data_IF_595600741506
#
_entry.id   IF_595600741506
#
_cell.length_a   1.000
_cell.length_b   1.000
_cell.length_c   1.000
_cell.angle_alpha   90.00
_cell.angle_beta   90.00
_cell.angle_gamma   90.00
#
_symmetry.space_group_name_H-M   'P 1'
#
loop_
_entity.id
_entity.type
_entity.pdbx_description
1 polymer ?
#
# COMPACT_ATOMS: atom_id res chain seq x y z
N UNK A 1 4.19 -20.73 -0.28
CA UNK A 1 3.71 -20.07 -1.47
C UNK A 1 4.39 -18.61 -1.70
N UNK A 2 4.65 -18.65 -2.57
CA UNK A 2 5.19 -17.19 -2.90
C UNK A 2 4.28 -16.12 -2.36
N UNK A 3 4.61 -15.01 -2.10
CA UNK A 3 3.54 -14.10 -1.79
C UNK A 3 2.81 -13.67 -3.26
N UNK A 4 3.53 -13.50 -4.41
CA UNK A 4 3.52 -13.25 -5.57
C UNK A 4 1.56 -14.13 -5.90
N UNK A 5 1.75 -15.36 -5.85
CA UNK A 5 0.88 -16.30 -5.76
C UNK A 5 -0.52 -15.88 -5.11
N UNK A 6 -0.38 -15.70 -4.04
CA UNK A 6 -1.57 -15.44 -3.22
C UNK A 6 -2.08 -13.95 -3.51
N UNK A 7 -1.51 -13.30 -4.15
CA UNK A 7 -2.17 -11.95 -4.63
C UNK A 7 -2.66 -11.92 -6.31
N UNK A 8 -1.85 -12.56 -7.14
CA UNK A 8 -2.66 -13.01 -8.20
C UNK A 8 -3.70 -13.89 -8.02
N UNK A 9 -3.73 -14.60 -7.21
CA UNK A 9 -5.15 -15.13 -7.45
C UNK A 9 -6.18 -14.65 -6.76
N UNK A 10 -6.35 -13.74 -6.30
CA UNK A 10 -7.03 -12.62 -5.53
C UNK A 10 -6.51 -11.12 -5.66
N UNK A 11 -7.15 -10.86 -6.98
CA UNK A 11 -7.23 -9.19 -7.80
C UNK A 11 -8.07 -8.42 -7.15
N UNK A 12 -9.27 -8.48 -6.22
CA UNK A 12 -9.92 -8.15 -6.09
C UNK A 12 -9.38 -7.40 -4.38
N UNK A 13 -8.35 -7.80 -3.79
CA UNK A 13 -7.72 -7.74 -2.30
C UNK A 13 -6.41 -6.40 -2.92
N UNK A 14 -6.30 -6.24 -4.49
CA UNK A 14 -5.10 -5.64 -4.72
C UNK A 14 -6.16 -4.29 -4.48
N UNK A 15 -7.34 -4.45 -5.18
CA UNK A 15 -8.29 -3.32 -5.94
C UNK A 15 -8.99 -2.58 -4.23
N UNK A 16 -9.43 -3.33 -2.74
CA UNK A 16 -9.28 -2.88 -1.67
C UNK A 16 -8.51 -2.44 -1.11
N UNK A 17 -7.35 -2.72 -1.41
CA UNK A 17 -6.38 -2.11 -1.00
C UNK A 17 -6.17 -0.61 -1.34
N UNK A 18 -6.24 -0.50 -2.91
CA UNK A 18 -6.08 0.65 -3.57
C UNK A 18 -7.38 2.01 -3.30
N UNK A 19 -8.67 0.71 -3.01
CA UNK A 19 -9.94 1.59 -2.34
C UNK A 19 -9.93 2.42 -1.24
N UNK A 20 -8.94 1.37 -0.25
CA UNK A 20 -8.53 2.32 1.24
C UNK A 20 -7.23 3.45 1.13
N UNK A 21 -6.33 3.10 0.37
CA UNK A 21 -5.32 3.87 0.63
C UNK A 21 -6.00 5.26 0.00
N UNK A 22 -7.05 5.38 -1.67
CA UNK A 22 -7.61 6.88 -1.52
C UNK A 22 -8.53 7.38 -0.88
N UNK A 23 -9.24 6.75 0.39
CA UNK A 23 -9.68 6.81 1.19
C UNK A 23 -9.37 7.40 2.64
N UNK A 24 -7.98 6.88 2.28
CA UNK A 24 -7.53 7.27 3.90
C UNK A 24 -6.14 8.24 3.60
N UNK A 25 -6.04 9.29 2.77
CA UNK A 25 -4.98 10.05 2.26
C UNK A 25 -3.96 10.41 3.20
N UNK A 26 -4.43 9.97 5.16
CA UNK A 26 -2.76 10.17 5.53
C UNK A 26 -2.36 8.91 5.53
N UNK A 27 -2.81 7.82 5.59
CA UNK A 27 -2.19 6.22 5.74
C UNK A 27 -1.40 6.40 4.24
N UNK A 28 -2.43 6.86 3.17
CA UNK A 28 -1.35 7.19 2.04
C UNK A 28 -0.25 7.97 1.93
N UNK A 29 -0.15 9.10 2.28
CA UNK A 29 0.74 9.97 2.88
C UNK A 29 2.36 9.49 3.81
N UNK A 30 1.56 8.42 4.96
CA UNK A 30 2.82 8.00 5.65
C UNK A 30 3.12 7.25 4.55
N UNK A 31 2.62 5.77 4.21
CA UNK A 31 3.67 4.65 3.31
C UNK A 31 3.80 5.19 2.11
N UNK A 32 3.76 6.74 0.92
CA UNK A 32 3.98 6.86 -0.03
C UNK A 32 4.97 8.02 -0.08
N UNK A 33 4.33 8.62 0.94
CA UNK A 33 5.16 10.24 1.46
C UNK A 33 4.25 11.29 0.34
N UNK A 34 4.07 12.31 0.56
CA UNK A 34 3.43 13.40 0.26
C UNK A 34 3.78 14.22 -0.91
N UNK A 35 4.12 13.73 -2.03
CA UNK A 35 4.34 14.33 -3.46
C UNK A 35 4.65 15.58 -3.68
N UNK A 36 5.89 16.01 -4.27
CA UNK A 36 5.72 17.59 -4.21
C UNK A 36 4.86 18.11 -5.61
N UNK A 37 4.26 16.89 -6.46
CA UNK A 37 3.41 17.32 -7.58
C UNK A 37 1.89 17.46 -6.81
N UNK A 38 1.82 16.95 -6.01
CA UNK A 38 0.39 16.71 -5.41
C UNK A 38 -0.16 17.84 -4.57
N UNK A 39 0.99 18.24 -3.36
CA UNK A 39 0.70 19.16 -2.54
C UNK A 39 1.27 20.83 -2.95
N UNK A 40 1.62 20.84 -4.08
CA UNK A 40 2.09 22.14 -5.72
C UNK A 40 0.47 22.40 -6.19
N UNK A 41 -0.05 21.02 -6.06
CA UNK A 41 -1.75 21.13 -7.03
C UNK A 41 -2.53 21.15 -5.75
N UNK A 42 -2.51 21.01 -4.89
CA UNK A 42 -3.51 21.49 -4.15
C UNK A 42 -3.34 22.57 -3.10
N UNK A 43 -1.96 23.69 -3.33
CA UNK A 43 -2.06 24.72 -2.65
C UNK A 43 -1.72 24.01 -1.36
N UNK A 44 -1.38 23.06 -0.70
CA UNK A 44 -0.61 22.73 0.58
C UNK A 44 0.65 22.62 1.08
N UNK A 45 1.23 23.05 2.15
CA UNK A 45 2.66 22.16 2.40
C UNK A 45 2.87 20.88 2.59
N UNK A 46 3.97 20.36 2.07
CA UNK A 46 4.07 19.02 2.34
C UNK A 46 4.08 18.57 3.54
N UNK A 47 3.19 17.81 3.44
CA UNK A 47 3.18 16.99 4.93
C UNK A 47 4.29 15.62 5.06
N UNK A 48 4.32 15.57 6.29
CA UNK A 48 5.54 14.59 6.71
C UNK A 48 4.95 14.09 8.18
N UNK A 49 4.16 12.72 8.01
CA UNK A 49 3.65 12.21 9.14
C UNK A 49 4.98 11.76 10.02
N UNK A 50 5.20 11.19 10.96
CA UNK A 50 5.87 10.62 11.94
C UNK A 50 5.97 9.07 12.06
N UNK A 51 4.08 8.91 11.52
CA UNK A 51 3.85 7.35 12.05
C UNK A 51 4.56 6.45 11.55
N UNK A 52 4.68 5.06 12.10
CA UNK A 52 5.42 4.14 12.02
C UNK A 52 4.59 3.55 10.72
N UNK A 53 5.16 3.20 9.59
CA UNK A 53 4.51 2.33 8.46
C UNK A 53 3.88 1.14 8.95
N UNK A 54 4.41 0.57 9.90
CA UNK A 54 4.47 -0.61 10.58
C UNK A 54 2.74 -0.55 11.03
N UNK A 55 2.55 0.61 11.54
CA UNK A 55 0.75 0.85 12.29
C UNK A 55 -0.01 0.80 10.80
N UNK A 56 0.14 1.63 10.04
CA UNK A 56 -0.50 1.52 8.65
C UNK A 56 -0.69 0.01 7.69
N UNK A 57 0.84 -0.48 7.93
CA UNK A 57 0.57 -1.78 7.48
C UNK A 57 -0.34 -3.32 7.97
N UNK A 58 -0.51 -2.78 9.36
CA UNK A 58 -1.04 -3.59 10.11
C UNK A 58 -3.27 -2.68 10.40
N UNK A 59 -3.18 -1.66 9.73
CA UNK A 59 -4.71 -1.06 9.51
C UNK A 59 -5.10 -2.01 8.23
N UNK A 60 -4.20 -1.82 7.58
CA UNK A 60 -4.73 -2.33 5.55
C UNK A 60 -4.92 -3.87 5.63
N UNK A 61 -3.91 -4.34 6.64
CA UNK A 61 -4.12 -5.98 6.93
C UNK A 61 -5.35 -6.50 7.55
N UNK A 62 -5.68 -5.53 9.02
CA UNK A 62 -6.72 -5.51 9.46
C UNK A 62 -7.93 -5.62 8.55
N UNK A 63 -8.09 -4.44 7.52
CA UNK A 63 -9.15 -3.97 6.50
C UNK A 63 -9.29 -5.26 5.76
N UNK A 64 -8.50 -5.89 5.14
CA UNK A 64 -8.51 -6.65 4.12
C UNK A 64 -8.74 -7.57 4.41
N UNK A 65 -8.37 -8.59 6.01
CA UNK A 65 -8.83 -9.71 6.12
C UNK A 65 -9.29 -10.06 7.21
N UNK A 66 -10.25 -8.75 7.86
CA UNK A 66 -11.20 -9.08 8.84
C UNK A 66 -12.85 -8.50 7.88
N UNK A 67 -12.56 -8.01 6.57
CA UNK A 67 -14.06 -7.81 5.87
C UNK A 67 -14.87 -8.85 5.97
N UNK A 68 -15.92 -8.57 5.76
CA UNK A 68 -17.28 -10.06 5.25
C UNK A 68 -17.49 -10.85 4.53
N UNK A 69 -16.70 -9.92 3.29
CA UNK A 69 -16.16 -10.55 2.18
C UNK A 69 -14.99 -11.80 1.84
N UNK A 70 -14.44 -11.54 3.21
CA UNK A 70 -12.78 -12.34 3.13
C UNK A 70 -13.94 -14.10 3.67
N UNK A 71 -13.02 -15.05 3.13
CA UNK A 71 -13.52 -16.42 3.57
C UNK A 71 -12.97 -16.28 5.25
N UNK A 72 -14.40 -17.38 5.65
CA UNK A 72 -14.04 -17.58 7.08
C UNK A 72 -12.75 -17.84 7.59
N UNK A 73 -12.01 -18.90 7.22
CA UNK A 73 -11.02 -19.47 7.11
C UNK A 73 -9.53 -18.28 7.53
N UNK A 74 -9.30 -17.69 6.33
CA UNK A 74 -8.57 -16.62 6.07
C UNK A 74 -8.71 -15.70 7.14
N UNK A 75 -9.97 -15.17 7.41
CA UNK A 75 -10.33 -14.68 8.85
C UNK A 75 -9.99 -14.83 10.41
N UNK A 76 -10.27 -16.36 10.23
CA UNK A 76 -9.99 -17.28 11.49
C UNK A 76 -8.39 -17.27 11.76
N UNK A 77 -7.30 -18.09 10.41
CA UNK A 77 -6.05 -17.40 10.53
C UNK A 77 -5.42 -16.11 10.75
N UNK A 78 -6.10 -15.25 10.47
CA UNK A 78 -5.54 -13.78 10.51
C UNK A 78 -6.03 -13.10 12.05
N UNK A 79 -7.20 -13.56 13.36
CA UNK A 79 -7.38 -13.76 14.14
C UNK A 79 -6.41 -14.49 15.13
N UNK A 80 -6.25 -15.67 14.63
CA UNK A 80 -5.40 -16.29 15.27
C UNK A 80 -3.39 -15.89 15.06
N UNK A 81 -2.95 -15.21 14.01
CA UNK A 81 -1.66 -14.73 13.61
C UNK A 81 -1.76 -13.50 12.78
N UNK A 82 -1.80 -12.89 13.20
CA UNK A 82 -1.65 -11.24 11.82
C UNK A 82 -0.60 -10.80 11.49
N UNK A 83 0.58 -11.53 12.45
CA UNK A 83 1.64 -10.74 11.68
C UNK A 83 2.50 -11.53 10.30
N UNK A 84 2.27 -13.01 9.91
CA UNK A 84 2.40 -12.87 8.28
C UNK A 84 1.35 -12.25 7.38
N UNK A 85 0.12 -11.84 7.48
CA UNK A 85 -0.66 -10.82 6.99
C UNK A 85 -0.50 -9.57 6.86
N UNK A 86 0.39 -9.44 7.67
CA UNK A 86 0.91 -7.74 7.78
C UNK A 86 2.26 -7.77 6.89
N UNK A 87 2.73 -8.55 6.66
CA UNK A 87 3.86 -8.96 6.16
C UNK A 87 3.58 -9.42 4.53
N UNK A 88 2.87 -9.83 3.79
CA UNK A 88 2.11 -9.88 2.87
C UNK A 88 1.74 -9.17 2.34
N UNK A 89 0.61 -7.58 3.12
CA UNK A 89 0.27 -5.98 2.59
C UNK A 89 2.06 -5.41 2.55
N UNK A 90 2.87 -5.27 3.43
CA UNK A 90 3.71 -4.79 3.51
C UNK A 90 4.62 -5.30 1.81
N UNK A 91 4.50 -6.54 1.76
CA UNK A 91 5.81 -6.88 0.48
C UNK A 91 5.20 -6.55 -0.58
N UNK A 92 3.68 -6.59 -0.77
CA UNK A 92 2.69 -5.94 -2.07
C UNK A 92 2.81 -4.45 -2.56
N UNK A 93 2.80 -3.46 -1.05
CA UNK A 93 3.19 -2.14 -1.49
C UNK A 93 4.08 -1.96 -1.98
N UNK A 94 5.42 -3.02 -1.42
CA UNK A 94 6.65 -1.96 -2.13
C UNK A 94 6.74 -2.94 -3.30
N UNK A 95 6.35 -3.99 -3.69
CA UNK A 95 5.56 -4.78 -5.18
C UNK A 95 5.15 -3.36 -6.42
N UNK A 96 4.34 -2.96 -5.66
CA UNK A 96 3.34 -1.93 -6.59
C UNK A 96 4.40 -0.69 -6.57
N UNK A 97 5.29 -0.20 -5.36
CA UNK A 97 5.70 0.70 -5.65
C UNK A 97 6.71 0.60 -6.41
N UNK A 98 7.16 -0.74 -6.21
CA UNK A 98 8.74 -0.99 -7.98
C UNK A 98 8.17 -0.88 -8.81
N UNK A 99 6.72 -1.62 -9.48
CA UNK A 99 6.27 -1.53 -10.86
C UNK A 99 5.96 0.16 -10.77
N UNK A 100 5.23 0.75 -10.29
CA UNK A 100 4.84 2.13 -10.44
C UNK A 100 6.64 2.93 -10.68
N UNK A 101 7.70 2.75 -10.35
CA UNK A 101 8.83 2.99 -10.43
C UNK A 101 9.77 2.90 -11.74
N UNK A 102 9.02 1.77 -12.13
CA UNK A 102 9.89 0.87 -13.34
C UNK A 102 9.04 1.52 -14.84
N UNK A 103 7.27 1.88 -14.24
CA UNK A 103 6.49 2.31 -15.49
C UNK A 103 6.92 3.38 -15.67
N UNK A 104 7.26 4.56 -14.45
CA UNK A 104 7.41 6.11 -14.49
C UNK A 104 9.11 5.79 -15.22
N UNK A 105 10.07 5.27 -15.04
CA UNK A 105 11.54 5.19 -15.77
C UNK A 105 10.90 4.47 -17.02
N UNK A 106 10.10 3.90 -17.33
CA UNK A 106 10.02 3.83 -18.99
C UNK A 106 9.21 4.80 -19.36
N UNK A 107 8.20 5.76 -19.25
CA UNK A 107 7.58 6.69 -19.86
C UNK A 107 8.14 7.50 -19.77
N UNK A 108 9.25 8.08 -19.28
CA UNK A 108 9.99 9.30 -18.64
C UNK A 108 9.28 10.27 -17.68
N UNK A 109 7.88 9.92 -16.93
CA UNK A 109 7.62 10.59 -15.83
C UNK A 109 8.34 10.43 -14.65
N UNK A 110 8.46 12.22 -14.25
CA UNK A 110 8.47 12.57 -13.07
C UNK A 110 7.79 11.79 -11.35
N UNK A 111 7.81 10.64 -11.33
CA UNK A 111 7.53 10.25 -10.37
C UNK A 111 8.21 9.32 -9.61
N UNK A 112 9.48 8.66 -10.11
CA UNK A 112 10.45 7.82 -9.88
C UNK A 112 12.44 8.21 -8.84
N UNK A 113 12.03 9.99 -8.30
CA UNK A 113 12.72 10.19 -8.02
C UNK A 113 14.23 10.33 -8.93
N UNK A 114 13.98 10.51 -9.81
CA UNK A 114 15.92 10.90 -10.66
C UNK A 114 15.94 11.83 -10.08
N UNK A 115 17.21 11.63 -8.72
CA UNK A 115 18.29 12.54 -8.50
C UNK A 115 19.05 12.55 -9.79
N UNK A 116 18.86 13.55 -10.74
CA UNK A 116 19.85 14.18 -11.88
C UNK A 116 21.70 14.12 -11.07
N UNK A 117 22.27 13.37 -11.16
CA UNK A 117 23.71 13.76 -10.71
C UNK A 117 24.58 14.11 -12.40
#
# INVERSE_FOLDING_TARGET
MSGDQFWSQHPERTRLLLDYLEERVADHIILFGDSIEDAEQDNHGREVHTDPKTTVHRHIAEFLFTCEAEERSVRADYNQNAAPFEKKVKNRIAELQRQYHTWCKENRKTGGGSRSK
#
